data_IF_453839656341
#
_entry.id   IF_453839656341
#
_cell.length_a   1.000
_cell.length_b   1.000
_cell.length_c   1.000
_cell.angle_alpha   90.00
_cell.angle_beta   90.00
_cell.angle_gamma   90.00
#
_symmetry.space_group_name_H-M   'P 1'
#
loop_
_entity.id
_entity.type
_entity.pdbx_description
1 polymer ?
#
# COMPACT_ATOMS: atom_id res chain seq x y z
N UNK A 1 1.64 5.70 11.35
CA UNK A 1 0.95 4.45 10.57
C UNK A 1 -0.21 5.46 9.84
N UNK A 2 -0.72 4.53 8.77
CA UNK A 2 -1.38 4.68 7.53
C UNK A 2 -2.43 3.46 7.51
N UNK A 3 -3.92 3.78 7.66
CA UNK A 3 -4.95 3.16 7.34
C UNK A 3 -5.20 2.64 6.07
N UNK A 4 -5.47 1.49 5.44
CA UNK A 4 -6.30 1.72 4.20
C UNK A 4 -7.28 0.24 4.03
N UNK A 5 -8.44 1.24 3.71
CA UNK A 5 -9.62 0.11 3.94
C UNK A 5 -10.62 0.48 2.58
N UNK A 6 -11.23 -0.96 2.58
CA UNK A 6 -11.87 -0.91 1.02
C UNK A 6 -13.16 -1.39 1.49
N UNK A 7 -13.86 0.23 1.61
CA UNK A 7 -15.18 0.34 2.22
C UNK A 7 -16.61 -0.27 1.26
N UNK A 8 -16.49 -0.47 -0.27
CA UNK A 8 -17.11 -1.03 -0.86
C UNK A 8 -17.38 -2.29 -1.19
N UNK A 9 -16.29 -3.31 -0.23
CA UNK A 9 -16.46 -4.69 -0.39
C UNK A 9 -17.31 -4.73 0.97
N UNK A 10 -18.10 -5.43 1.18
CA UNK A 10 -19.24 -6.23 1.89
C UNK A 10 -18.01 -6.66 3.10
N UNK A 11 -16.89 -6.93 3.10
CA UNK A 11 -16.09 -7.51 4.06
C UNK A 11 -14.93 -6.42 4.49
N UNK A 12 -15.02 -4.89 4.26
CA UNK A 12 -14.64 -3.67 4.65
C UNK A 12 -13.15 -3.94 4.90
N UNK A 13 -11.88 -4.98 3.73
CA UNK A 13 -10.92 -5.21 4.19
C UNK A 13 -10.11 -4.24 4.71
N UNK A 14 -9.28 -4.61 5.47
CA UNK A 14 -8.40 -2.96 6.71
C UNK A 14 -7.06 -3.53 6.37
N UNK A 15 -5.84 -2.69 6.02
CA UNK A 15 -4.78 -3.00 6.09
C UNK A 15 -3.87 -1.90 7.35
N UNK A 16 -3.26 -1.68 7.96
CA UNK A 16 -2.41 -1.03 8.52
C UNK A 16 -1.07 -0.63 8.28
N UNK A 17 -0.22 0.34 7.61
CA UNK A 17 0.83 0.14 6.69
C UNK A 17 1.57 1.20 7.69
N UNK A 18 2.87 0.76 7.96
CA UNK A 18 3.78 1.98 8.61
C UNK A 18 4.25 2.75 7.30
N UNK A 19 4.88 3.91 7.55
CA UNK A 19 5.37 5.09 6.72
C UNK A 19 6.01 4.40 5.62
N UNK A 20 6.79 3.51 5.64
CA UNK A 20 8.08 2.55 4.92
C UNK A 20 7.07 1.90 3.62
N UNK A 21 5.88 1.19 4.75
CA UNK A 21 5.26 0.30 3.73
C UNK A 21 4.31 0.93 2.96
N UNK A 22 4.19 2.12 3.31
CA UNK A 22 2.94 3.10 2.61
C UNK A 22 3.59 3.85 0.83
N UNK A 23 5.22 3.56 1.28
CA UNK A 23 6.21 4.17 0.20
C UNK A 23 6.17 2.74 -0.41
N UNK A 24 6.90 1.96 -0.13
CA UNK A 24 6.95 0.66 -1.01
C UNK A 24 5.50 0.08 -1.38
N UNK A 25 4.62 0.36 -1.40
CA UNK A 25 3.36 0.24 -1.91
C UNK A 25 2.94 1.22 -2.80
N UNK A 26 3.16 2.18 -2.77
CA UNK A 26 3.65 3.64 -4.19
C UNK A 26 3.98 3.27 -4.84
N UNK A 27 5.54 2.98 -4.51
CA UNK A 27 6.52 2.18 -5.72
C UNK A 27 5.84 0.95 -6.42
N UNK A 28 5.18 -0.28 -5.84
CA UNK A 28 4.59 -1.46 -6.32
C UNK A 28 3.92 -1.41 -6.93
N UNK A 29 2.81 -0.51 -7.02
CA UNK A 29 1.68 0.00 -7.69
C UNK A 29 2.03 1.03 -8.96
N UNK A 30 3.09 1.54 -9.01
CA UNK A 30 4.28 1.68 -10.09
C UNK A 30 4.66 1.24 -10.95
N UNK A 31 5.23 0.08 -10.24
CA UNK A 31 6.07 -1.11 -11.01
C UNK A 31 4.84 -1.94 -11.50
N UNK A 32 4.01 -2.23 -10.82
CA UNK A 32 2.83 -3.06 -11.37
C UNK A 32 1.99 -2.72 -13.12
N UNK A 33 1.63 -1.19 -12.84
CA UNK A 33 1.22 -0.61 -13.97
C UNK A 33 2.08 -0.32 -15.06
N UNK A 34 3.49 -0.36 -14.89
CA UNK A 34 4.33 0.08 -15.91
C UNK A 34 4.55 -1.55 -16.38
N UNK A 35 4.12 -2.83 -15.95
CA UNK A 35 4.75 -4.27 -16.11
C UNK A 35 3.53 -4.86 -16.38
N UNK A 36 2.33 -4.56 -16.23
CA UNK A 36 1.29 -5.39 -17.21
C UNK A 36 1.33 -5.60 -18.72
N UNK A 37 0.99 -6.90 -19.29
CA UNK A 37 0.42 -8.46 -18.12
C UNK A 37 1.57 -8.70 -17.59
N UNK A 38 3.11 -8.59 -17.77
CA UNK A 38 3.84 -9.24 -17.06
C UNK A 38 3.78 -8.98 -15.68
N UNK A 39 4.27 -10.50 -15.06
CA UNK A 39 4.32 -10.74 -13.33
C UNK A 39 5.70 -9.51 -12.77
N UNK A 40 5.38 -9.21 -11.71
CA UNK A 40 6.33 -8.57 -10.85
C UNK A 40 6.43 -9.57 -9.44
N UNK A 41 7.96 -9.74 -8.81
CA UNK A 41 8.47 -10.31 -7.91
C UNK A 41 7.40 -9.49 -6.99
N UNK A 42 6.81 -10.39 -6.01
CA UNK A 42 6.15 -9.96 -4.51
C UNK A 42 7.65 -9.07 -3.93
N UNK A 43 6.66 -7.99 -3.20
CA UNK A 43 7.31 -7.13 -1.95
C UNK A 43 7.32 -7.83 -0.57
N UNK A 44 7.93 -7.53 -0.28
CA UNK A 44 7.63 -8.10 1.62
C UNK A 44 8.59 -6.83 2.50
N UNK A 45 7.42 -6.38 3.06
CA UNK A 45 8.04 -5.24 3.93
C UNK A 45 7.93 -5.72 5.86
N UNK A 46 9.01 -6.05 6.25
CA UNK A 46 9.21 -6.37 7.58
C UNK A 46 8.93 -5.02 8.46
N UNK A 47 8.99 -5.70 9.82
CA UNK A 47 8.99 -4.77 10.58
C UNK A 47 7.60 -4.83 11.56
N UNK A 48 7.57 -3.57 12.33
CA UNK A 48 6.29 -3.34 13.22
C UNK A 48 4.94 -3.67 12.57
N UNK A 49 4.67 -3.38 11.69
CA UNK A 49 3.20 -3.47 10.65
C UNK A 49 3.81 -4.48 9.44
N UNK A 50 4.14 -5.79 9.64
CA UNK A 50 4.45 -6.71 8.31
C UNK A 50 3.15 -6.80 7.22
N UNK A 51 3.94 -7.29 6.08
CA UNK A 51 2.73 -6.46 5.14
C UNK A 51 3.56 -7.10 4.01
N UNK A 52 2.78 -7.98 2.82
CA UNK A 52 3.14 -8.90 1.28
C UNK A 52 2.49 -7.67 0.36
N UNK A 53 2.71 -7.29 -0.92
CA UNK A 53 2.28 -7.09 -2.12
C UNK A 53 2.45 -8.27 -2.47
N UNK A 54 1.40 -8.12 -3.67
CA UNK A 54 1.70 -9.15 -4.92
C UNK A 54 0.78 -8.57 -6.22
N UNK A 55 1.39 -8.97 -6.91
CA UNK A 55 0.54 -8.77 -8.58
C UNK A 55 -0.25 -9.58 -9.05
N UNK A 56 -1.61 -9.95 -8.83
CA UNK A 56 -2.62 -11.22 -9.41
C UNK A 56 -2.90 -10.15 -10.83
N UNK A 57 -3.03 -10.84 -11.60
CA UNK A 57 -3.11 -10.92 -13.65
C UNK A 57 -4.29 -11.73 -13.60
N UNK A 58 -4.77 -12.77 -13.05
CA UNK A 58 -5.31 -13.82 -13.69
C UNK A 58 -7.07 -13.16 -14.02
N UNK A 59 -7.60 -12.13 -13.44
CA UNK A 59 -8.91 -11.69 -14.19
C UNK A 59 -8.95 -10.75 -13.85
N UNK A 60 -7.88 -10.25 -15.00
CA UNK A 60 -7.80 -8.56 -14.90
C UNK A 60 -6.24 -8.01 -13.63
N UNK A 61 -6.03 -7.59 -14.14
CA UNK A 61 -4.82 -6.79 -12.95
C UNK A 61 -5.09 -6.37 -11.48
N UNK A 62 -4.28 -6.47 -10.86
CA UNK A 62 -5.14 -6.02 -8.89
C UNK A 62 -3.68 -5.97 -8.39
N UNK A 63 -3.93 -5.14 -7.42
CA UNK A 63 -2.70 -5.42 -6.15
C UNK A 63 -3.09 -5.77 -5.49
N UNK A 64 -2.94 -6.95 -4.70
CA UNK A 64 -2.89 -7.81 -3.78
C UNK A 64 -2.34 -7.74 -2.30
N UNK A 65 -2.66 -7.26 -1.39
CA UNK A 65 -2.07 -6.44 0.04
C UNK A 65 -2.25 -7.80 1.23
N UNK A 66 -1.86 -8.45 1.36
CA UNK A 66 -1.42 -9.83 2.77
C UNK A 66 -1.11 -9.22 4.30
N UNK A 67 -1.36 -8.92 5.15
CA UNK A 67 -1.42 -8.92 6.51
C UNK A 67 -1.89 -10.06 7.23
N UNK A 68 -0.88 -10.63 8.19
CA UNK A 68 -1.42 -11.95 9.13
C UNK A 68 -2.44 -10.95 10.10
N UNK A 69 -3.48 -12.21 9.68
CA UNK A 69 -4.57 -12.19 10.93
C UNK A 69 -6.10 -11.24 9.92
N UNK A 70 -5.84 -10.70 8.62
CA UNK A 70 -6.38 -10.10 8.06
C UNK A 70 -7.07 -10.35 6.73
N UNK A 71 -8.11 -10.37 6.19
CA UNK A 71 -8.75 -10.61 4.55
C UNK A 71 -7.76 -9.88 3.66
N UNK A 72 -7.05 -10.27 2.77
CA UNK A 72 -6.58 -9.60 1.70
C UNK A 72 -7.21 -8.27 1.28
N UNK A 73 -6.74 -7.22 0.90
CA UNK A 73 -6.93 -5.71 0.52
C UNK A 73 -6.61 -5.96 -0.93
N UNK A 74 -7.64 -6.38 -1.79
CA UNK A 74 -7.60 -6.17 -3.39
C UNK A 74 -8.02 -4.64 -3.57
N UNK A 75 -6.72 -4.23 -5.15
CA UNK A 75 -6.98 -2.98 -5.39
C UNK A 75 -6.77 -2.87 -7.30
N UNK A 76 -7.97 -3.01 -7.61
CA UNK A 76 -8.44 -3.06 -9.21
C UNK A 76 -7.51 -2.17 -9.83
N UNK A 77 -7.08 -2.33 -10.66
CA UNK A 77 -6.25 -1.73 -11.68
C UNK A 77 -7.00 -0.09 -11.97
N UNK A 78 -8.01 0.29 -11.95
CA UNK A 78 -8.62 1.53 -12.45
C UNK A 78 -8.50 2.47 -11.22
N UNK A 79 -8.39 1.79 -9.92
CA UNK A 79 -8.20 2.43 -8.49
C UNK A 79 -6.96 2.57 -8.82
N UNK A 80 -5.96 2.47 -9.66
CA UNK A 80 -4.39 2.78 -9.12
C UNK A 80 -3.77 3.94 -9.64
N UNK A 81 -3.90 4.87 -10.43
CA UNK A 81 -4.06 6.02 -10.49
C UNK A 81 -4.43 7.07 -9.12
N UNK A 82 -5.75 6.90 -8.79
CA UNK A 82 -6.12 8.00 -7.56
C UNK A 82 -5.03 7.20 -6.69
N UNK A 83 -5.31 6.17 -6.24
CA UNK A 83 -4.57 5.48 -5.01
C UNK A 83 -3.13 5.91 -4.83
N UNK A 84 -2.39 6.21 -6.10
CA UNK A 84 -1.05 6.47 -6.17
C UNK A 84 -1.70 8.02 -5.55
N UNK A 85 -1.52 8.81 -6.27
CA UNK A 85 -1.84 10.10 -6.05
C UNK A 85 -1.85 10.39 -5.10
N UNK A 86 -2.91 9.37 -4.07
CA UNK A 86 -3.40 10.00 -2.73
C UNK A 86 -2.07 9.52 -1.89
N UNK A 87 -1.52 8.26 -2.09
CA UNK A 87 -0.22 7.72 -1.23
C UNK A 87 0.65 9.25 -1.53
N UNK A 88 0.94 9.56 -2.66
CA UNK A 88 2.17 10.80 -2.42
C UNK A 88 2.00 11.89 -1.52
N UNK A 89 0.87 12.27 -1.65
CA UNK A 89 -0.04 12.89 -0.39
C UNK A 89 0.02 12.69 1.25
N UNK A 90 0.15 11.65 1.20
CA UNK A 90 0.01 10.78 2.45
C UNK A 90 1.85 10.55 2.99
N UNK A 91 2.43 9.89 2.07
CA UNK A 91 3.79 9.91 2.40
C UNK A 91 4.34 11.52 2.59
N UNK A 92 4.17 12.18 1.71
CA UNK A 92 4.83 13.51 1.90
C UNK A 92 4.36 14.36 3.73
N UNK A 93 3.27 14.19 3.92
CA UNK A 93 2.62 14.48 5.10
C UNK A 93 2.78 13.58 5.92
N UNK A 94 3.11 12.08 6.28
CA UNK A 94 3.77 11.37 7.34
C UNK A 94 5.02 11.80 7.46
N UNK A 95 6.03 11.97 5.95
CA UNK A 95 7.18 12.38 6.82
C UNK A 95 7.85 13.93 7.32
N UNK A 96 7.28 15.04 6.93
CA UNK A 96 6.56 15.69 7.91
C UNK A 96 6.60 15.60 9.16
N UNK A 97 5.28 15.13 9.78
CA UNK A 97 4.67 14.64 10.84
C UNK A 97 5.98 13.91 11.68
N UNK A 98 6.55 12.60 11.16
CA UNK A 98 7.60 12.21 11.84
C UNK A 98 8.86 13.09 11.83
N UNK A 99 9.29 14.11 11.43
CA UNK A 99 10.32 15.15 11.74
C UNK A 99 9.78 16.06 12.55
N UNK A 100 8.56 16.32 12.19
CA UNK A 100 7.95 17.08 13.65
C UNK A 100 8.39 16.58 15.08
N UNK A 101 7.74 15.41 15.04
CA UNK A 101 7.93 14.24 16.12
C UNK A 101 9.72 14.32 16.96
N UNK A 102 10.24 14.16 15.94
CA UNK A 102 11.66 14.15 16.40
C UNK A 102 12.22 15.06 16.79
N UNK A 103 11.50 16.61 16.04
CA UNK A 103 12.21 17.61 17.22
C UNK A 103 11.58 17.37 18.55
N UNK A 104 11.41 16.69 19.70
CA UNK A 104 11.61 17.13 20.44
C UNK A 104 12.54 17.84 21.48
N UNK A 105 11.97 18.80 21.78
CA UNK A 105 12.53 20.04 22.51
C UNK A 105 13.06 19.71 24.12
N UNK A 106 14.29 19.71 24.67
CA UNK A 106 14.72 19.59 26.02
C UNK A 106 13.99 20.30 26.99
#
# INVERSE_FOLDING_TARGET
>A
MVRLERRDSAYCPLVLLSLYGTEILSGFIMAARLSIPFPIPDENVEGHLPVRFHLDCNEGARVVIEQEGNMPLLIDEPLWDRLYAELCLVIAHGRELARLAGISLH
#
